data_IF_087236323616
#
_entry.id   IF_087236323616
#
_cell.length_a   1.000
_cell.length_b   1.000
_cell.length_c   1.000
_cell.angle_alpha   90.00
_cell.angle_beta   90.00
_cell.angle_gamma   90.00
#
_symmetry.space_group_name_H-M   'P 1'
#
loop_
_entity.id
_entity.type
_entity.pdbx_description
1 polymer ?
#
# COMPACT_ATOMS: atom_id res chain seq x y z
N UNK A 1 -7.98 17.39 -6.63
CA UNK A 1 -6.49 17.08 -6.05
C UNK A 1 -5.58 16.03 -6.87
N UNK A 2 -5.01 15.86 -7.26
CA UNK A 2 -4.06 14.56 -7.62
C UNK A 2 -3.21 13.91 -6.70
N UNK A 3 -3.22 12.62 -7.07
CA UNK A 3 -2.22 11.62 -5.84
C UNK A 3 -0.75 12.35 -5.35
N UNK A 4 -0.12 13.22 -6.45
CA UNK A 4 0.87 13.83 -6.15
C UNK A 4 0.68 14.87 -5.06
N UNK A 5 -0.33 15.73 -5.14
CA UNK A 5 -0.56 16.52 -4.20
C UNK A 5 -1.27 15.90 -2.91
N UNK A 6 -1.92 14.95 -3.11
CA UNK A 6 -2.25 14.58 -1.85
C UNK A 6 -1.20 13.90 -1.28
N UNK A 7 -0.01 13.17 -1.68
CA UNK A 7 0.82 12.42 -1.11
C UNK A 7 2.07 13.60 -0.42
N UNK A 8 1.70 15.08 -0.86
CA UNK A 8 2.51 16.13 -0.36
C UNK A 8 1.87 16.22 0.87
N UNK A 9 0.42 16.83 0.61
CA UNK A 9 -0.70 17.02 2.32
C UNK A 9 -0.64 16.01 3.19
N UNK A 10 -0.48 14.97 2.98
CA UNK A 10 0.20 13.54 3.93
C UNK A 10 1.21 13.97 4.92
N UNK A 11 2.71 14.34 3.90
CA UNK A 11 3.81 14.52 4.42
C UNK A 11 3.48 16.07 5.05
N UNK A 12 3.26 17.01 4.99
CA UNK A 12 3.26 18.39 5.50
C UNK A 12 2.41 17.94 7.14
N UNK A 13 1.03 17.20 6.74
CA UNK A 13 0.15 17.00 7.91
C UNK A 13 0.89 15.67 9.52
N UNK A 14 1.44 14.99 8.35
CA UNK A 14 2.41 14.20 9.23
C UNK A 14 3.65 14.55 9.94
N UNK A 15 4.33 15.82 9.55
CA UNK A 15 5.15 16.97 9.92
C UNK A 15 4.72 17.41 10.76
N UNK A 16 3.71 18.17 10.79
CA UNK A 16 3.02 18.76 11.91
C UNK A 16 2.62 18.53 12.87
N UNK A 17 2.52 17.03 13.10
CA UNK A 17 1.84 15.99 14.34
C UNK A 17 3.26 15.23 14.92
N UNK A 18 4.37 15.86 14.39
CA UNK A 18 5.65 15.20 14.86
C UNK A 18 5.81 13.70 14.63
N UNK A 19 5.37 13.07 13.34
CA UNK A 19 5.08 11.33 13.05
C UNK A 19 6.30 11.27 12.54
N UNK A 20 6.94 12.26 11.73
CA UNK A 20 8.22 11.85 11.09
C UNK A 20 9.54 11.80 11.89
N UNK A 21 9.11 12.70 12.80
CA UNK A 21 10.59 12.28 13.96
C UNK A 21 10.37 12.11 15.04
N UNK A 22 9.06 12.03 15.56
CA UNK A 22 8.33 11.76 16.79
C UNK A 22 7.83 9.80 16.98
N UNK A 23 7.91 9.27 15.54
CA UNK A 23 7.75 8.21 15.46
C UNK A 23 8.89 7.36 14.98
N UNK A 24 8.61 6.01 14.69
CA UNK A 24 9.60 5.09 14.50
C UNK A 24 9.11 4.66 12.94
N UNK A 25 10.44 4.04 12.31
CA UNK A 25 9.51 2.52 11.17
C UNK A 25 8.89 1.83 11.66
N UNK A 26 9.57 1.35 12.63
CA UNK A 26 8.96 -0.04 13.23
C UNK A 26 7.48 0.78 13.73
N UNK A 27 7.44 1.19 14.41
CA UNK A 27 5.94 1.62 15.14
C UNK A 27 5.03 1.86 13.54
N UNK A 28 5.25 2.93 12.83
CA UNK A 28 4.86 2.70 11.36
C UNK A 28 4.26 1.52 10.46
N UNK A 29 5.58 0.63 10.36
CA UNK A 29 4.98 -0.46 10.04
C UNK A 29 3.90 -1.60 11.06
N UNK A 30 4.25 -1.29 12.16
CA UNK A 30 3.33 -2.14 12.64
C UNK A 30 1.61 -0.89 12.76
N UNK A 31 1.50 -0.22 12.38
CA UNK A 31 0.18 0.53 12.21
C UNK A 31 0.34 0.44 10.73
N UNK A 32 1.03 -0.08 9.98
CA UNK A 32 0.53 -0.66 8.55
C UNK A 32 0.01 -2.20 8.84
N UNK A 33 0.30 -3.12 9.50
CA UNK A 33 -0.34 -4.49 9.93
C UNK A 33 -1.41 -4.17 10.34
N UNK A 34 -1.64 -3.11 11.67
CA UNK A 34 -2.95 -2.86 11.93
C UNK A 34 -4.02 -2.46 11.02
N UNK A 35 -4.08 -1.61 9.79
CA UNK A 35 -4.77 -1.21 8.93
C UNK A 35 -4.97 -2.40 7.89
N UNK A 36 -3.95 -3.26 7.38
CA UNK A 36 -3.86 -4.50 6.98
C UNK A 36 -5.00 -5.42 7.40
N UNK A 37 -4.63 -5.67 8.97
CA UNK A 37 -6.04 -6.69 9.23
C UNK A 37 -7.52 -5.78 10.01
N UNK A 38 -7.48 -4.51 9.39
CA UNK A 38 -9.05 -4.10 9.37
C UNK A 38 -9.33 -4.27 7.81
N UNK A 39 -8.90 -4.01 7.04
CA UNK A 39 -9.07 -4.58 5.70
C UNK A 39 -9.51 -5.89 5.63
N UNK A 40 -8.44 -6.73 5.47
CA UNK A 40 -8.82 -8.54 6.24
C UNK A 40 -10.17 -8.49 6.68
N UNK A 41 -10.85 -7.90 7.80
CA UNK A 41 -11.78 -8.19 8.27
C UNK A 41 -13.22 -7.12 7.85
N UNK A 42 -13.06 -6.18 6.91
CA UNK A 42 -13.59 -5.31 6.22
C UNK A 42 -13.99 -6.36 5.08
N UNK A 43 -12.95 -6.90 4.14
CA UNK A 43 -13.50 -7.82 3.34
C UNK A 43 -14.56 -9.40 3.92
N UNK A 44 -13.94 -9.67 4.99
CA UNK A 44 -14.08 -10.81 5.58
C UNK A 44 -15.91 -10.76 5.77
N UNK A 45 -16.25 -9.41 6.15
CA UNK A 45 -17.82 -9.21 6.75
C UNK A 45 -18.31 -8.11 5.25
N UNK A 46 -18.00 -8.20 4.44
CA UNK A 46 -18.38 -7.18 3.57
C UNK A 46 -19.00 -6.12 3.34
N UNK A 47 -18.18 -5.32 4.59
CA UNK A 47 -18.59 -4.07 4.79
C UNK A 47 -17.51 -3.53 3.85
N UNK A 48 -18.23 -2.47 2.79
CA UNK A 48 -17.40 -1.85 1.96
C UNK A 48 -16.67 -0.18 2.36
N UNK A 49 -17.50 -0.06 3.60
CA UNK A 49 -16.79 1.45 3.88
C UNK A 49 -16.00 1.08 4.50
N UNK A 50 -15.34 0.02 6.01
CA UNK A 50 -14.32 -0.52 5.96
C UNK A 50 -13.44 -0.46 5.05
N UNK A 51 -13.76 -1.48 4.14
CA UNK A 51 -12.79 -1.48 2.90
C UNK A 51 -11.85 -0.39 2.38
N UNK A 52 -12.57 0.84 2.47
CA UNK A 52 -12.58 1.83 1.47
C UNK A 52 -11.76 2.38 2.68
N UNK A 53 -12.41 2.42 3.86
CA UNK A 53 -10.87 3.48 4.70
C UNK A 53 -9.72 2.99 4.99
N UNK A 54 -10.17 1.60 5.54
CA UNK A 54 -8.44 0.74 5.40
C UNK A 54 -7.70 1.04 3.88
N UNK A 55 -8.03 0.82 2.57
CA UNK A 55 -7.14 1.06 1.90
C UNK A 55 -6.35 2.32 1.51
N UNK A 56 -7.41 3.11 2.18
CA UNK A 56 -6.82 5.08 2.41
C UNK A 56 -5.68 5.34 3.44
N UNK A 57 -6.17 4.66 4.30
CA UNK A 57 -5.03 4.30 5.74
C UNK A 57 -3.84 3.89 5.60
N UNK A 58 -4.04 2.76 4.79
CA UNK A 58 -2.52 1.86 4.27
C UNK A 58 -2.01 2.72 3.65
N UNK A 59 -2.07 3.37 2.52
CA UNK A 59 -1.67 4.92 2.07
C UNK A 59 -1.31 5.87 2.38
N UNK A 60 -2.13 6.33 3.36
CA UNK A 60 -1.50 7.41 4.22
C UNK A 60 -0.25 6.67 5.35
N UNK A 61 -0.56 5.66 5.87
CA UNK A 61 0.89 5.19 6.99
C UNK A 61 1.82 4.52 6.01
N UNK A 62 1.88 4.60 4.41
CA UNK A 62 2.66 3.91 3.32
C UNK A 62 3.81 5.51 3.12
N UNK A 63 2.53 6.22 2.80
CA UNK A 63 3.52 7.72 2.72
C UNK A 63 4.49 8.54 3.97
N UNK A 64 3.87 8.04 5.32
CA UNK A 64 4.31 8.42 6.36
C UNK A 64 5.59 7.19 6.48
N UNK A 65 5.46 6.56 6.34
CA UNK A 65 6.78 5.19 6.55
C UNK A 65 7.82 5.36 5.05
N UNK A 66 7.60 5.41 4.64
CA UNK A 66 8.66 5.81 2.97
C UNK A 66 9.29 7.27 3.63
N UNK A 67 8.44 8.55 3.67
CA UNK A 67 9.55 9.40 4.23
C UNK A 67 10.13 9.33 5.49
N UNK A 68 10.25 8.53 6.16
CA UNK A 68 10.49 7.87 7.41
C UNK A 68 11.81 7.43 7.29
N UNK A 69 11.92 6.79 6.04
CA UNK A 69 12.78 5.96 5.65
C UNK A 69 13.76 6.89 4.10
N UNK A 70 13.27 7.80 3.89
CA UNK A 70 14.43 9.09 2.90
C UNK A 70 13.81 8.31 1.49
N UNK A 71 12.54 7.51 1.84
CA UNK A 71 11.79 6.88 -0.19
C UNK A 71 11.05 7.80 -0.27
N UNK A 72 11.03 8.12 -1.67
CA UNK A 72 9.70 8.87 -2.27
C UNK A 72 8.79 7.73 -3.07
N UNK A 73 7.48 7.65 -2.39
CA UNK A 73 6.55 5.98 -2.21
C UNK A 73 6.52 6.21 -3.94
N UNK A 74 6.06 7.38 -4.82
CA UNK A 74 5.83 7.50 -6.20
C UNK A 74 6.89 6.29 -7.00
N UNK A 75 8.16 6.96 -6.75
CA UNK A 75 9.25 6.01 -7.55
C UNK A 75 9.32 5.01 -7.02
N UNK A 76 8.73 4.41 -5.30
CA UNK A 76 8.36 2.98 -5.27
C UNK A 76 7.86 2.45 -6.21
N UNK A 77 6.39 2.54 -6.60
CA UNK A 77 5.14 2.40 -6.77
C UNK A 77 5.71 2.35 -8.42
N UNK A 78 6.64 3.32 -9.69
CA UNK A 78 6.95 3.61 -10.21
C UNK A 78 7.60 2.17 -10.75
N UNK A 79 9.03 1.78 -9.83
CA UNK A 79 9.43 0.81 -10.03
C UNK A 79 8.79 -0.60 -9.83
N UNK A 80 7.90 -0.89 -9.19
CA UNK A 80 6.87 -2.14 -8.82
C UNK A 80 5.68 -2.08 -10.15
N UNK A 81 5.72 -1.18 -10.45
CA UNK A 81 4.55 -1.17 -12.08
C UNK A 81 5.52 -1.55 -12.92
N UNK A 82 6.77 -1.30 -13.16
CA UNK A 82 7.54 -1.54 -14.20
C UNK A 82 7.86 -2.79 -14.32
N UNK A 83 8.17 -3.50 -13.13
CA UNK A 83 7.98 -4.98 -12.95
C UNK A 83 6.81 -5.66 -13.39
N UNK A 84 5.64 -5.50 -13.33
CA UNK A 84 4.33 -6.03 -13.23
C UNK A 84 3.60 -5.33 -14.85
N UNK A 85 3.98 -4.27 -15.51
CA UNK A 85 3.64 -3.92 -16.91
C UNK A 85 3.38 -4.53 -17.75
N UNK A 86 4.35 -5.56 -18.29
CA UNK A 86 4.27 -6.27 -19.09
C UNK A 86 4.45 -7.93 -18.78
N UNK A 87 4.08 -8.54 -17.54
CA UNK A 87 4.08 -9.65 -17.28
C UNK A 87 2.42 -10.37 -18.15
N UNK A 88 2.75 -11.36 -18.10
CA UNK A 88 2.34 -12.55 -19.01
C UNK A 88 1.97 -13.80 -18.13
N UNK A 89 0.61 -14.00 -18.07
CA UNK A 89 -0.30 -15.32 -17.61
C UNK A 89 -1.68 -15.05 -17.38
N UNK A 90 -1.98 -15.75 -16.74
CA UNK A 90 -3.73 -16.21 -16.59
C UNK A 90 -4.44 -15.95 -15.17
N UNK A 91 -5.67 -15.44 -14.98
CA UNK A 91 -6.36 -15.56 -13.46
C UNK A 91 -6.30 -17.17 -13.50
N UNK A 92 -6.66 -17.73 -12.28
CA UNK A 92 -6.76 -19.17 -11.65
C UNK A 92 -8.50 -19.21 -11.75
N UNK A 93 -9.16 -20.15 -11.47
CA UNK A 93 -10.63 -20.62 -10.68
C UNK A 93 -11.09 -20.00 -9.64
N UNK A 94 -9.57 -20.17 -8.61
CA UNK A 94 -9.47 -19.74 -7.15
C UNK A 94 -8.98 -18.11 -6.87
N UNK A 95 -9.21 -17.43 -8.29
CA UNK A 95 -8.48 -15.70 -8.34
C UNK A 95 -7.15 -15.58 -8.35
N UNK A 96 -6.16 -16.29 -8.31
CA UNK A 96 -4.54 -15.88 -8.69
C UNK A 96 -4.39 -15.43 -9.85
N UNK A 97 -3.79 -14.86 -9.83
CA UNK A 97 -2.75 -15.01 -11.31
C UNK A 97 -1.35 -15.46 -11.51
N UNK A 98 -1.58 -16.46 -12.75
CA UNK A 98 -0.66 -17.30 -12.68
C UNK A 98 0.24 -16.65 -13.78
N UNK A 99 1.69 -16.62 -13.44
CA UNK A 99 2.42 -16.40 -14.53
C UNK A 99 2.60 -17.42 -15.68
N UNK A 100 2.96 -16.64 -16.93
CA UNK A 100 3.04 -17.53 -17.93
C UNK A 100 4.18 -18.83 -18.01
N UNK A 101 5.23 -18.12 -16.97
CA UNK A 101 6.43 -19.23 -16.69
C UNK A 101 6.19 -20.41 -15.78
N UNK A 102 4.78 -20.22 -15.09
CA UNK A 102 4.59 -21.49 -14.36
C UNK A 102 3.72 -22.20 -15.06
N UNK A 103 2.89 -21.66 -15.64
CA UNK A 103 1.74 -22.58 -16.56
C UNK A 103 2.33 -23.84 -17.48
N UNK A 104 3.49 -24.08 -17.64
CA UNK A 104 4.32 -25.17 -18.15
C UNK A 104 5.03 -25.82 -17.34
N UNK A 105 4.41 -25.87 -16.44
CA UNK A 105 4.67 -26.94 -15.69
C UNK A 105 4.18 -27.86 -15.14
N UNK A 106 3.52 -28.66 -15.83
CA UNK A 106 2.55 -29.44 -16.05
C UNK A 106 2.67 -30.37 -16.84
#
# INVERSE_FOLDING_TARGET
MNLNQLNDNIIQWACARNLLSGSTPQAQTVKLVEELGELAAGVARNNRLLIADSLGDMFVVMTILATQLDLDLNSCVEQAWNEIKDRKGQMSPSGVFIKESDLTSV
#
